data_IF_715054030631
#
_entry.id   IF_715054030631
#
_cell.length_a   1.000
_cell.length_b   1.000
_cell.length_c   1.000
_cell.angle_alpha   90.00
_cell.angle_beta   90.00
_cell.angle_gamma   90.00
#
_symmetry.space_group_name_H-M   'P 1'
#
loop_
_entity.id
_entity.type
_entity.pdbx_description
1 polymer ?
#
# COMPACT_ATOMS: atom_id res chain seq x y z
N UNK A 1 -49.31 32.79 -32.90
CA UNK A 1 -49.08 33.72 -32.09
C UNK A 1 -50.04 34.22 -30.85
N UNK A 2 -49.00 34.92 -29.84
CA UNK A 2 -48.02 34.24 -28.87
C UNK A 2 -48.21 33.49 -27.71
N UNK A 3 -47.49 33.00 -26.69
CA UNK A 3 -47.67 32.73 -25.38
C UNK A 3 -46.96 32.37 -24.32
N UNK A 4 -45.71 32.92 -24.69
CA UNK A 4 -44.47 32.50 -23.91
C UNK A 4 -44.28 31.82 -22.08
N UNK A 5 -44.10 31.19 -21.92
CA UNK A 5 -44.46 30.96 -20.24
C UNK A 5 -42.49 30.70 -20.52
N UNK A 6 -42.06 31.85 -19.09
CA UNK A 6 -40.60 32.29 -18.68
C UNK A 6 -40.44 30.65 -18.38
N UNK A 7 -39.10 30.57 -18.50
CA UNK A 7 -37.93 30.03 -17.85
C UNK A 7 -37.51 30.29 -16.73
N UNK A 8 -37.29 30.09 -15.59
CA UNK A 8 -36.67 31.00 -14.46
C UNK A 8 -37.53 31.07 -13.37
N UNK A 9 -37.85 30.49 -12.79
CA UNK A 9 -38.57 29.99 -10.82
C UNK A 9 -37.45 28.94 -10.02
N UNK A 10 -36.06 28.99 -10.20
CA UNK A 10 -35.15 28.77 -9.49
C UNK A 10 -35.77 29.09 -7.90
N UNK A 11 -35.94 27.81 -7.54
CA UNK A 11 -36.61 28.38 -5.70
C UNK A 11 -35.69 29.37 -4.75
N UNK A 12 -35.71 30.28 -4.69
CA UNK A 12 -34.73 31.05 -3.89
C UNK A 12 -35.48 30.45 -2.20
N UNK A 13 -35.53 29.67 -1.40
CA UNK A 13 -35.95 29.09 -0.47
C UNK A 13 -34.72 28.82 0.11
N UNK A 14 -34.66 30.00 0.61
CA UNK A 14 -32.80 30.11 1.91
C UNK A 14 -31.56 29.67 1.56
N UNK A 15 -30.83 30.79 1.37
CA UNK A 15 -29.90 30.92 1.59
C UNK A 15 -29.63 31.34 3.28
N UNK A 16 -29.10 30.04 4.06
CA UNK A 16 -28.60 29.96 5.33
C UNK A 16 -27.95 31.46 5.67
N UNK A 17 -28.10 32.30 6.75
CA UNK A 17 -27.81 33.42 7.18
C UNK A 17 -26.08 33.37 7.50
N UNK A 18 -25.42 31.86 7.78
CA UNK A 18 -24.09 31.81 8.10
C UNK A 18 -24.25 30.61 7.86
N UNK A 19 -23.49 29.84 7.22
CA UNK A 19 -23.30 28.61 6.91
C UNK A 19 -21.63 28.36 6.90
N UNK A 20 -21.50 26.96 7.25
CA UNK A 20 -20.31 26.42 7.10
C UNK A 20 -19.62 26.21 5.63
N UNK A 21 -18.47 27.14 5.15
CA UNK A 21 -18.28 26.32 3.84
C UNK A 21 -17.10 25.85 3.39
N UNK A 22 -15.91 25.86 4.22
CA UNK A 22 -14.63 24.99 4.02
C UNK A 22 -14.01 24.12 5.31
N UNK A 23 -13.36 23.27 5.50
CA UNK A 23 -12.63 22.68 6.40
C UNK A 23 -11.23 22.63 5.88
N UNK A 24 -10.45 22.73 6.32
CA UNK A 24 -9.21 22.57 6.27
C UNK A 24 -8.10 21.84 7.25
N UNK A 25 -7.67 20.31 7.42
CA UNK A 25 -7.30 19.31 8.17
C UNK A 25 -5.91 19.43 8.26
N UNK A 26 -5.37 18.87 6.66
CA UNK A 26 -4.14 18.79 6.41
C UNK A 26 -3.22 20.63 6.08
N UNK A 27 -3.33 21.51 7.02
CA UNK A 27 -2.75 23.05 6.81
C UNK A 27 -1.08 22.76 6.43
N UNK A 28 -0.44 21.58 6.08
CA UNK A 28 1.28 21.74 5.55
C UNK A 28 1.93 21.96 6.80
N UNK A 29 1.13 22.20 7.99
CA UNK A 29 2.12 22.14 9.02
C UNK A 29 2.50 21.86 9.76
N UNK A 30 3.08 21.09 10.90
CA UNK A 30 3.54 20.22 11.81
C UNK A 30 2.20 20.03 12.62
N UNK A 31 2.13 21.29 13.34
CA UNK A 31 1.19 21.36 14.33
C UNK A 31 -0.28 21.04 13.83
N UNK A 32 -0.59 20.76 12.54
CA UNK A 32 -1.62 19.65 12.23
C UNK A 32 -1.95 18.55 12.60
N UNK A 33 -0.51 17.89 12.64
CA UNK A 33 -0.76 16.35 13.16
C UNK A 33 -1.31 15.30 12.36
N UNK A 34 -1.62 15.95 10.89
CA UNK A 34 -1.89 14.80 9.67
C UNK A 34 -0.73 14.40 9.12
N UNK A 35 -0.75 12.98 8.30
CA UNK A 35 -0.24 12.42 7.97
C UNK A 35 -0.50 13.26 6.07
N UNK A 36 0.45 13.71 5.40
CA UNK A 36 0.01 13.93 4.35
C UNK A 36 -0.10 13.58 3.17
N UNK A 37 -0.80 13.38 2.48
CA UNK A 37 -1.45 12.48 1.19
C UNK A 37 -0.97 13.01 -0.38
N UNK A 38 -0.45 11.98 -0.99
CA UNK A 38 -0.13 12.20 -2.32
C UNK A 38 -0.86 11.82 -3.54
N UNK A 39 -1.62 12.25 -4.52
CA UNK A 39 -1.63 11.43 -5.81
C UNK A 39 -0.76 11.11 -6.65
N UNK A 40 -1.13 9.86 -6.47
CA UNK A 40 0.55 9.02 -7.42
C UNK A 40 0.42 9.11 -8.57
N UNK A 41 -0.86 10.07 -9.41
CA UNK A 41 -0.58 10.10 -11.17
C UNK A 41 -0.05 11.31 -11.17
N UNK A 42 -0.77 12.86 -10.53
CA UNK A 42 0.13 13.85 -10.49
C UNK A 42 1.17 14.08 -10.11
N UNK A 43 1.40 13.40 -8.60
CA UNK A 43 2.37 13.26 -7.79
C UNK A 43 2.92 15.17 -6.97
N UNK A 44 0.90 15.37 -6.58
CA UNK A 44 0.96 16.43 -6.17
C UNK A 44 0.24 16.32 -4.39
N UNK A 45 0.43 16.61 -3.61
CA UNK A 45 0.20 16.69 -2.28
C UNK A 45 -1.39 16.71 -2.47
N UNK A 46 -2.24 16.02 -1.62
CA UNK A 46 -3.44 16.07 -0.98
C UNK A 46 -3.36 17.18 0.22
N UNK A 47 -4.39 17.95 -0.29
CA UNK A 47 -4.28 19.18 1.08
C UNK A 47 -4.09 20.21 0.66
N UNK A 48 -3.54 20.79 0.01
CA UNK A 48 -3.28 22.37 -0.64
C UNK A 48 -4.25 23.52 -0.75
N UNK A 49 -5.20 22.69 -1.00
CA UNK A 49 -6.67 22.60 -0.89
C UNK A 49 -7.88 22.67 0.34
N UNK A 50 -8.27 22.93 1.04
CA UNK A 50 -9.17 22.51 1.70
C UNK A 50 -10.00 21.15 1.65
N UNK A 51 -9.62 20.21 2.52
CA UNK A 51 -10.09 18.44 2.34
C UNK A 51 -11.72 18.49 1.84
N UNK A 52 -12.65 19.35 2.97
CA UNK A 52 -14.12 20.10 2.10
C UNK A 52 -14.13 21.08 2.17
N UNK A 53 -15.17 21.41 0.95
CA UNK A 53 -15.78 22.63 0.03
C UNK A 53 -17.23 22.36 -0.25
N UNK A 54 -18.09 22.71 0.86
CA UNK A 54 -19.66 22.91 0.62
C UNK A 54 -19.96 22.57 -0.77
N UNK A 55 -20.25 21.33 -0.79
CA UNK A 55 -21.25 21.06 -2.32
C UNK A 55 -20.36 20.67 -3.09
N UNK A 56 -18.95 20.35 -3.14
CA UNK A 56 -17.84 20.73 -4.06
C UNK A 56 -16.47 19.46 -4.08
N UNK A 57 -16.47 18.77 -2.46
CA UNK A 57 -15.09 18.45 -2.38
C UNK A 57 -15.32 17.64 -1.12
N UNK A 58 -14.76 16.46 -1.29
CA UNK A 58 -14.09 16.09 -0.25
C UNK A 58 -13.26 14.59 0.06
N UNK A 59 -12.04 15.18 0.01
CA UNK A 59 -10.69 14.44 0.21
C UNK A 59 -10.46 13.83 1.48
N UNK A 60 -9.85 12.49 1.01
CA UNK A 60 -9.58 11.80 2.67
C UNK A 60 -8.11 12.82 3.72
N UNK A 61 -8.64 12.18 4.89
CA UNK A 61 -7.45 13.01 5.39
C UNK A 61 -6.84 11.45 6.66
N UNK A 62 -5.48 11.81 6.85
CA UNK A 62 -4.92 10.73 7.41
C UNK A 62 -4.31 11.23 8.59
N UNK A 63 -4.42 10.59 10.03
CA UNK A 63 -4.03 10.55 10.95
C UNK A 63 -3.35 9.34 11.58
N UNK A 64 -2.04 9.48 12.53
CA UNK A 64 -1.62 8.70 13.52
C UNK A 64 -3.07 8.34 14.00
N UNK A 65 -3.15 6.88 14.75
CA UNK A 65 -3.91 6.62 15.36
C UNK A 65 -4.23 7.09 17.27
N UNK A 66 -4.93 7.88 17.89
CA UNK A 66 -4.81 8.32 19.11
C UNK A 66 -4.75 10.02 19.25
N UNK A 67 -4.09 10.53 17.70
CA UNK A 67 -4.54 11.95 17.85
C UNK A 67 -5.22 12.91 18.17
N UNK A 68 -5.23 13.98 18.01
CA UNK A 68 -6.07 15.12 18.69
C UNK A 68 -5.93 15.57 17.10
N UNK A 69 -6.89 15.56 16.17
CA UNK A 69 -7.33 16.97 15.13
C UNK A 69 -7.14 18.32 15.33
N UNK A 70 -6.98 19.39 14.56
CA UNK A 70 -7.03 20.79 14.83
C UNK A 70 -7.45 20.96 13.07
N UNK A 71 -8.82 21.52 13.35
CA UNK A 71 -9.04 22.17 12.02
C UNK A 71 -9.15 23.38 11.31
N UNK A 72 -8.56 23.91 10.52
CA UNK A 72 -9.11 25.57 9.96
C UNK A 72 -10.73 25.52 9.48
N UNK A 73 -11.42 26.40 9.71
CA UNK A 73 -12.76 26.68 9.67
C UNK A 73 -13.09 27.93 8.70
N UNK A 74 -13.73 28.02 7.44
CA UNK A 74 -14.24 29.17 6.79
C UNK A 74 -15.47 29.11 7.16
N UNK A 75 -16.48 30.14 7.30
CA UNK A 75 -17.69 30.77 7.52
C UNK A 75 -17.85 31.23 6.19
N UNK A 76 -19.32 31.50 5.71
CA UNK A 76 -20.29 32.24 4.70
C UNK A 76 -20.99 32.90 5.65
N UNK A 77 -21.10 34.00 5.82
CA UNK A 77 -22.00 34.93 6.17
C UNK A 77 -23.00 35.72 4.56
N UNK A 78 -23.81 35.58 4.93
CA UNK A 78 -25.18 35.94 3.47
C UNK A 78 -25.81 36.71 4.12
N UNK A 79 -25.99 37.40 5.44
CA UNK A 79 -26.78 38.08 6.06
C UNK A 79 -26.58 38.38 7.53
N UNK A 80 -27.24 39.49 8.26
CA UNK A 80 -26.49 39.90 9.27
C UNK A 80 -26.80 38.43 10.43
N UNK A 81 -25.48 38.43 11.46
CA UNK A 81 -26.01 36.89 12.33
C UNK A 81 -24.71 38.03 13.42
N UNK A 82 -25.17 37.14 15.03
CA UNK A 82 -24.73 37.67 16.15
C UNK A 82 -23.14 37.91 15.44
N UNK A 83 -22.63 38.88 16.06
CA UNK A 83 -20.98 38.99 15.73
C UNK A 83 -20.32 38.47 16.79
N UNK A 84 -20.84 37.85 17.88
CA UNK A 84 -20.05 37.19 18.42
C UNK A 84 -20.79 35.52 18.82
N UNK A 85 -20.56 34.29 19.01
CA UNK A 85 -21.21 32.91 19.08
C UNK A 85 -20.06 31.81 19.10
N UNK A 86 -20.19 30.96 20.07
CA UNK A 86 -19.90 30.12 20.20
C UNK A 86 -19.91 28.37 19.13
N UNK A 87 -18.53 28.50 18.43
CA UNK A 87 -18.92 27.31 17.62
C UNK A 87 -18.81 25.77 17.76
N UNK A 88 -19.39 24.92 17.48
CA UNK A 88 -19.49 23.59 17.91
C UNK A 88 -19.87 22.76 16.92
N UNK A 89 -19.11 21.78 16.89
CA UNK A 89 -19.76 20.35 15.87
C UNK A 89 -19.60 19.16 16.32
N UNK A 90 -20.99 18.29 16.46
CA UNK A 90 -21.46 17.26 16.64
C UNK A 90 -21.64 16.28 15.68
N UNK A 91 -20.88 14.49 15.84
CA UNK A 91 -21.11 13.76 15.08
C UNK A 91 -21.40 12.67 15.83
N UNK A 92 -20.90 11.79 15.11
CA UNK A 92 -20.96 9.87 15.58
C UNK A 92 -19.49 9.95 16.64
N UNK A 93 -19.63 8.88 17.25
CA UNK A 93 -18.81 8.45 18.64
C UNK A 93 -17.85 7.77 17.14
N UNK A 94 -16.58 7.54 17.04
CA UNK A 94 -15.50 6.77 16.16
C UNK A 94 -15.41 5.71 17.32
N UNK A 95 -15.49 5.85 18.74
CA UNK A 95 -15.06 4.75 19.57
C UNK A 95 -15.57 3.59 19.48
N UNK A 96 -15.58 2.73 19.59
CA UNK A 96 -16.30 1.28 19.48
C UNK A 96 -15.83 0.98 21.01
N UNK A 97 -16.85 0.19 21.95
CA UNK A 97 -18.37 0.18 21.64
C UNK A 97 -19.14 1.18 21.82
N UNK A 98 -19.38 1.99 20.90
CA UNK A 98 -20.49 3.34 21.35
C UNK A 98 -21.77 2.74 21.06
N UNK A 99 -22.61 3.12 22.36
CA UNK A 99 -24.18 3.20 21.94
C UNK A 99 -24.55 3.32 20.28
N UNK A 100 -25.46 2.75 19.41
CA UNK A 100 -25.96 3.25 18.39
C UNK A 100 -26.46 4.78 18.89
N UNK A 101 -26.30 5.96 18.20
CA UNK A 101 -26.73 7.17 18.54
C UNK A 101 -26.31 7.74 19.17
N UNK A 102 -25.10 7.69 19.78
CA UNK A 102 -24.54 8.79 20.70
C UNK A 102 -24.18 9.62 20.03
N UNK A 103 -24.33 10.80 19.70
CA UNK A 103 -23.72 12.09 19.24
C UNK A 103 -22.76 13.13 20.33
N UNK A 104 -21.66 13.20 19.60
CA UNK A 104 -20.53 13.51 20.94
C UNK A 104 -20.06 14.83 19.99
N UNK A 105 -19.76 16.05 20.92
CA UNK A 105 -19.71 17.35 20.18
C UNK A 105 -17.56 17.12 20.09
N UNK A 106 -17.57 17.01 18.86
CA UNK A 106 -16.43 16.97 18.45
C UNK A 106 -15.23 18.55 18.32
N UNK A 107 -16.25 19.10 18.20
CA UNK A 107 -15.24 20.45 18.33
C UNK A 107 -16.50 21.27 19.03
N UNK A 108 -15.31 22.31 19.71
CA UNK A 108 -16.31 23.52 20.48
C UNK A 108 -16.30 23.34 21.85
N UNK A 109 -17.38 23.80 22.61
CA UNK A 109 -17.28 25.44 22.13
C UNK A 109 -16.14 25.90 21.57
N UNK A 110 -16.13 27.33 20.61
CA UNK A 110 -14.72 28.23 20.19
C UNK A 110 -15.65 28.79 20.13
N UNK A 111 -14.98 30.24 21.09
CA UNK A 111 -15.35 31.59 20.07
C UNK A 111 -15.25 32.26 19.14
N UNK A 112 -16.27 32.66 18.05
CA UNK A 112 -15.59 33.31 17.12
C UNK A 112 -16.10 34.81 17.04
N UNK A 113 -15.68 35.62 16.68
CA UNK A 113 -16.39 37.17 16.57
C UNK A 113 -15.46 37.65 15.06
N UNK A 114 -17.22 37.51 14.46
CA UNK A 114 -17.33 38.04 13.08
C UNK A 114 -17.10 39.63 12.45
N UNK A 115 -16.51 40.15 11.88
CA UNK A 115 -16.90 41.91 11.55
C UNK A 115 -18.60 41.53 10.68
N UNK A 116 -18.41 42.83 11.59
CA UNK A 116 -20.17 43.17 10.22
C UNK A 116 -20.08 42.98 9.32
N UNK A 117 -19.36 42.42 8.20
CA UNK A 117 -19.66 42.58 7.07
C UNK A 117 -20.64 40.91 6.59
N UNK A 118 -21.33 41.41 5.53
CA UNK A 118 -21.03 39.49 4.69
C UNK A 118 -19.86 39.57 4.02
N UNK A 119 -20.19 37.76 4.00
CA UNK A 119 -18.76 37.45 3.00
C UNK A 119 -18.23 36.37 3.82
N UNK A 120 -16.85 36.33 3.54
CA UNK A 120 -15.96 35.34 3.75
C UNK A 120 -15.10 35.39 5.05
N UNK A 121 -15.32 34.61 6.16
CA UNK A 121 -14.31 34.48 7.12
C UNK A 121 -14.18 33.03 7.51
N UNK A 122 -12.39 33.20 7.52
CA UNK A 122 -11.68 32.18 7.91
C UNK A 122 -11.63 32.48 9.61
N UNK A 123 -11.77 31.51 10.74
CA UNK A 123 -11.24 31.65 12.26
C UNK A 123 -9.84 31.92 12.10
N UNK A 124 -8.96 32.74 12.67
CA UNK A 124 -8.01 32.93 13.40
C UNK A 124 -6.88 31.51 13.59
N UNK A 125 -7.52 31.49 14.51
CA UNK A 125 -6.81 29.76 14.91
C UNK A 125 -7.55 28.42 14.35
N UNK A 126 -7.10 27.38 14.43
CA UNK A 126 -7.87 26.24 13.95
C UNK A 126 -8.32 25.92 15.18
N UNK A 127 -9.55 25.07 15.12
CA UNK A 127 -10.44 24.58 16.08
C UNK A 127 -9.77 23.43 16.58
N UNK A 128 -9.30 22.67 17.85
CA UNK A 128 -8.95 21.59 18.16
C UNK A 128 -10.07 20.64 18.40
N UNK A 129 -9.89 19.39 18.04
CA UNK A 129 -11.08 18.58 18.50
C UNK A 129 -10.92 18.26 20.30
N UNK A 130 -11.66 18.18 21.18
CA UNK A 130 -12.34 18.15 22.12
C UNK A 130 -11.93 16.53 22.69
N UNK A 131 -11.50 15.64 21.38
CA UNK A 131 -11.34 13.93 21.81
C UNK A 131 -10.44 13.72 20.81
N UNK A 132 -9.41 13.12 21.16
CA UNK A 132 -8.46 12.12 20.44
C UNK A 132 -9.16 11.45 19.31
N UNK A 133 -9.25 10.59 18.09
CA UNK A 133 -9.49 9.86 17.16
C UNK A 133 -8.85 8.42 17.84
N UNK A 134 -10.12 7.36 17.50
CA UNK A 134 -9.45 6.20 18.05
C UNK A 134 -8.29 5.68 18.28
N UNK A 135 -7.63 5.07 18.99
CA UNK A 135 -6.71 4.72 18.81
C UNK A 135 -6.47 3.11 18.56
N UNK A 136 -6.53 3.30 17.20
CA UNK A 136 -6.58 1.68 16.64
C UNK A 136 -6.51 2.33 15.30
N UNK A 137 -6.29 1.23 14.13
CA UNK A 137 -5.88 1.47 12.90
C UNK A 137 -7.06 1.07 12.36
N UNK A 138 -7.66 1.84 11.16
CA UNK A 138 -8.95 1.82 10.38
C UNK A 138 -9.40 3.14 9.71
N UNK A 139 -10.29 2.90 9.32
CA UNK A 139 -11.77 3.73 8.17
C UNK A 139 -12.77 4.13 9.06
N UNK A 140 -12.91 5.73 9.19
CA UNK A 140 -13.72 6.14 9.80
C UNK A 140 -14.34 7.08 8.59
N UNK A 141 -15.62 7.13 8.75
CA UNK A 141 -16.69 8.05 8.35
C UNK A 141 -17.39 8.76 9.30
N UNK A 142 -16.61 10.17 8.78
CA UNK A 142 -16.89 10.94 9.96
C UNK A 142 -18.26 11.96 9.67
N UNK A 143 -19.01 12.31 10.26
CA UNK A 143 -20.49 13.34 9.70
C UNK A 143 -20.32 14.20 10.93
N UNK A 144 -20.27 15.60 10.59
CA UNK A 144 -20.51 16.19 11.54
C UNK A 144 -21.23 17.72 11.49
N UNK A 145 -22.20 17.66 12.16
CA UNK A 145 -23.13 19.26 12.42
C UNK A 145 -23.34 20.02 12.80
N UNK A 146 -22.90 21.36 12.08
CA UNK A 146 -22.08 22.47 12.92
C UNK A 146 -23.06 23.27 13.38
N UNK A 147 -22.96 23.91 14.55
CA UNK A 147 -23.91 24.72 14.90
C UNK A 147 -23.24 26.02 15.41
N UNK A 148 -23.52 27.58 15.55
CA UNK A 148 -23.47 28.39 16.13
C UNK A 148 -24.40 28.83 17.58
N UNK A 149 -23.68 28.63 18.61
CA UNK A 149 -24.60 28.79 19.98
C UNK A 149 -24.21 30.21 20.56
N UNK A 150 -25.43 30.58 20.87
CA UNK A 150 -25.22 32.12 22.17
C UNK A 150 -26.30 32.48 22.78
N UNK A 151 -26.10 33.17 23.50
CA UNK A 151 -27.28 34.04 24.76
C UNK A 151 -27.64 34.88 24.10
N UNK A 152 -28.80 35.25 24.49
CA UNK A 152 -29.36 36.75 23.89
C UNK A 152 -29.32 37.68 25.32
N UNK A 153 -29.59 39.24 24.96
CA UNK A 153 -29.52 40.06 25.73
C UNK A 153 -30.64 39.97 27.03
N UNK A 154 -31.54 38.91 27.45
CA UNK A 154 -32.33 38.39 28.26
C UNK A 154 -32.22 37.24 28.88
N UNK A 155 -30.94 36.62 28.33
CA UNK A 155 -30.36 35.00 28.70
C UNK A 155 -30.98 34.11 28.01
N UNK A 156 -31.97 33.82 27.17
CA UNK A 156 -31.93 33.28 25.88
C UNK A 156 -30.97 32.63 25.83
N UNK A 157 -31.06 31.22 25.41
CA UNK A 157 -30.04 30.12 24.43
C UNK A 157 -30.65 30.15 23.37
N UNK A 158 -29.27 30.39 22.13
CA UNK A 158 -29.91 30.61 20.87
C UNK A 158 -29.27 29.15 20.43
N UNK A 159 -29.21 28.74 18.84
CA UNK A 159 -28.72 27.60 18.03
C UNK A 159 -29.01 28.11 17.01
N UNK A 160 -27.98 28.15 16.05
CA UNK A 160 -28.23 28.04 14.81
C UNK A 160 -27.63 26.92 14.11
N UNK A 161 -28.41 26.21 12.96
CA UNK A 161 -27.42 25.29 12.21
C UNK A 161 -26.60 25.93 10.74
N UNK A 162 -25.75 25.68 10.75
CA UNK A 162 -24.60 25.86 9.95
C UNK A 162 -24.30 25.09 8.75
N UNK A 163 -25.14 23.80 8.63
CA UNK A 163 -24.67 23.12 7.95
C UNK A 163 -24.01 21.39 7.99
N UNK A 164 -24.21 20.72 7.37
CA UNK A 164 -22.93 18.79 7.43
C UNK A 164 -21.92 19.37 6.72
N UNK A 165 -20.91 18.60 7.28
CA UNK A 165 -20.06 17.91 6.60
C UNK A 165 -19.43 16.87 6.89
N UNK A 166 -18.74 16.33 5.57
CA UNK A 166 -19.25 14.59 5.73
C UNK A 166 -17.20 14.33 5.14
N UNK A 167 -16.79 13.42 5.70
CA UNK A 167 -15.50 13.26 5.61
C UNK A 167 -14.92 11.77 5.79
N UNK A 168 -13.52 11.44 5.29
CA UNK A 168 -13.34 9.76 5.38
C UNK A 168 -11.96 10.46 6.21
N UNK A 169 -12.03 9.73 7.15
CA UNK A 169 -10.93 9.72 8.14
C UNK A 169 -10.10 8.77 8.04
N UNK A 170 -8.71 8.66 8.41
CA UNK A 170 -8.19 6.98 8.33
C UNK A 170 -6.91 7.29 9.44
N UNK A 171 -7.11 6.15 10.47
CA UNK A 171 -6.06 6.16 11.71
C UNK A 171 -5.02 5.19 10.98
N UNK A 172 -3.78 5.73 10.96
CA UNK A 172 -2.75 4.32 10.86
C UNK A 172 -2.15 4.31 12.61
N UNK A 173 -0.25 3.03 12.00
CA UNK A 173 0.13 2.58 13.25
C UNK A 173 1.24 3.70 13.61
N UNK A 174 1.57 4.35 12.59
CA UNK A 174 2.26 5.04 13.00
C UNK A 174 2.63 6.47 11.77
N UNK A 175 3.56 7.90 11.89
CA UNK A 175 3.57 8.52 11.22
C UNK A 175 4.59 7.81 9.78
N UNK A 176 4.36 7.84 8.87
CA UNK A 176 4.99 7.74 7.34
C UNK A 176 6.25 8.67 7.85
N UNK A 177 7.19 7.86 7.99
CA UNK A 177 8.66 8.62 7.99
C UNK A 177 9.00 8.37 6.07
N UNK A 178 9.66 10.03 6.34
CA UNK A 178 10.82 9.59 5.03
C UNK A 178 12.10 9.19 5.32
N UNK A 179 12.02 7.73 4.77
CA UNK A 179 13.24 6.75 4.99
C UNK A 179 13.14 5.48 3.73
N UNK A 180 11.49 5.54 3.89
CA UNK A 180 11.55 3.92 2.64
C UNK A 180 12.16 4.29 0.92
N UNK A 181 12.52 3.75 0.79
CA UNK A 181 12.53 3.98 -1.84
C UNK A 181 11.60 3.98 -2.28
N UNK A 182 10.74 4.83 -2.55
CA UNK A 182 10.07 4.94 -3.41
C UNK A 182 9.05 5.31 -3.14
N UNK A 183 9.00 6.25 -1.78
CA UNK A 183 8.00 6.83 -0.91
C UNK A 183 7.83 8.51 -1.06
N UNK A 184 6.97 9.09 -1.00
CA UNK A 184 7.01 10.81 -1.34
C UNK A 184 7.90 11.22 -0.41
N UNK A 185 8.32 12.34 -0.07
CA UNK A 185 9.12 13.10 0.16
C UNK A 185 8.51 13.32 1.56
N UNK A 186 7.68 13.45 2.08
CA UNK A 186 6.43 12.98 2.97
C UNK A 186 5.53 12.71 2.98
N UNK A 187 4.91 11.78 3.97
CA UNK A 187 3.59 11.30 4.13
C UNK A 187 3.44 10.14 3.25
N UNK A 188 2.43 9.81 2.62
CA UNK A 188 2.43 8.82 1.75
C UNK A 188 0.95 8.90 0.54
N UNK A 189 1.32 7.91 -0.60
CA UNK A 189 0.20 7.83 -1.21
C UNK A 189 -1.25 7.31 -1.00
N UNK A 190 -2.41 8.39 -1.24
CA UNK A 190 -3.36 8.03 -0.80
C UNK A 190 -4.23 6.44 -1.18
N UNK A 191 -3.89 6.04 -2.07
CA UNK A 191 -4.53 5.09 -2.27
C UNK A 191 -3.87 3.68 -1.12
N UNK A 192 -2.75 3.84 -0.88
CA UNK A 192 -1.83 3.12 -0.08
C UNK A 192 -2.53 3.29 1.64
N UNK A 193 -2.78 4.34 1.93
CA UNK A 193 -3.35 4.65 3.38
C UNK A 193 -4.85 4.09 3.56
N UNK A 194 -5.58 3.91 2.24
CA UNK A 194 -6.57 3.94 1.95
C UNK A 194 -7.14 2.38 2.25
N UNK A 195 -6.32 1.71 1.48
CA UNK A 195 -6.09 0.06 1.42
C UNK A 195 -5.37 -0.38 3.39
N UNK A 196 -4.42 -0.03 3.30
CA UNK A 196 -3.30 -0.27 4.50
C UNK A 196 -4.92 -0.31 5.52
N UNK A 197 -5.38 0.76 5.62
CA UNK A 197 -6.00 1.25 7.46
C UNK A 197 -7.19 0.37 7.19
N UNK A 198 -7.66 -0.53 5.85
CA UNK A 198 -9.06 -0.99 5.73
C UNK A 198 -8.69 -3.06 5.84
N UNK A 199 -7.70 -2.89 5.85
CA UNK A 199 -7.56 -4.69 5.62
C UNK A 199 -6.77 -4.58 7.68
N UNK A 200 -6.20 -3.74 7.58
CA UNK A 200 -5.43 -3.94 8.96
C UNK A 200 -6.22 -2.82 10.20
N UNK A 201 -7.54 -3.21 9.66
CA UNK A 201 -8.47 -2.26 11.24
C UNK A 201 -8.48 -3.22 12.19
N UNK A 202 -8.04 -2.51 13.53
CA UNK A 202 -8.47 -2.96 14.70
C UNK A 202 -7.00 -4.18 15.04
N UNK A 203 -6.08 -4.35 13.98
CA UNK A 203 -4.85 -4.92 14.31
C UNK A 203 -3.60 -4.12 14.98
N UNK A 204 -3.01 -4.56 15.50
CA UNK A 204 -1.88 -4.32 16.45
C UNK A 204 -0.92 -5.32 16.72
N UNK A 205 -0.87 -6.59 16.18
CA UNK A 205 0.29 -7.15 15.67
C UNK A 205 1.05 -6.99 14.55
N UNK A 206 2.63 -6.48 14.54
CA UNK A 206 2.86 -6.44 13.41
C UNK A 206 3.60 -7.67 12.53
N UNK A 207 2.89 -9.05 12.95
CA UNK A 207 2.76 -10.06 11.91
C UNK A 207 1.23 -10.13 11.21
N UNK A 208 0.25 -9.88 11.96
CA UNK A 208 -0.91 -9.52 11.82
C UNK A 208 -1.21 -8.69 10.71
N UNK A 209 -0.69 -7.31 10.88
CA UNK A 209 -0.24 -6.06 10.03
C UNK A 209 0.05 -6.84 8.67
N UNK A 210 1.31 -7.24 8.70
CA UNK A 210 1.45 -8.01 7.31
C UNK A 210 1.37 -9.24 6.43
N UNK A 211 0.42 -9.86 7.55
CA UNK A 211 -0.50 -10.73 6.97
C UNK A 211 -1.55 -10.68 5.87
N UNK A 212 -2.37 -9.38 7.23
CA UNK A 212 -3.51 -8.53 6.63
C UNK A 212 -2.76 -7.71 5.10
N UNK A 213 -1.80 -7.08 5.20
CA UNK A 213 -1.12 -6.50 3.88
C UNK A 213 -0.92 -7.19 2.96
N UNK A 214 -0.45 -8.94 3.08
CA UNK A 214 -0.07 -9.63 2.18
C UNK A 214 -1.19 -10.64 1.67
N UNK A 215 -2.43 -10.53 2.65
CA UNK A 215 -3.74 -11.06 1.92
C UNK A 215 -4.67 -10.32 0.98
N UNK A 216 -4.32 -8.55 1.62
CA UNK A 216 -5.32 -7.67 0.62
C UNK A 216 -4.67 -7.31 -0.41
N UNK A 217 -3.17 -7.66 -0.95
CA UNK A 217 -2.82 -7.34 -2.00
C UNK A 217 -3.69 -7.90 -3.74
N UNK A 218 -4.53 -8.52 -3.41
CA UNK A 218 -5.02 -8.97 -4.82
C UNK A 218 -6.34 -7.76 -4.56
N UNK A 219 -6.97 -7.24 -3.91
CA UNK A 219 -8.10 -6.33 -3.70
C UNK A 219 -7.36 -5.27 -4.53
N UNK A 220 -6.10 -4.39 -4.82
CA UNK A 220 -5.49 -3.95 -5.67
C UNK A 220 -5.73 -3.97 -7.00
N UNK A 221 -5.90 -4.39 -7.45
CA UNK A 221 -6.10 -5.21 -9.37
C UNK A 221 -4.72 -4.83 -9.70
N UNK A 222 -3.61 -4.18 -9.18
CA UNK A 222 -1.67 -4.00 -9.58
C UNK A 222 -1.39 -4.92 -10.02
N UNK A 223 -1.16 -5.74 -11.00
CA UNK A 223 -0.83 -7.13 -11.76
C UNK A 223 1.02 -7.05 -11.86
N UNK A 224 1.25 -8.35 -11.49
CA UNK A 224 2.88 -8.52 -11.04
C UNK A 224 3.06 -8.54 -12.82
N UNK A 225 4.50 -8.22 -12.95
CA UNK A 225 5.42 -8.64 -14.46
C UNK A 225 4.75 -7.21 -15.77
N UNK A 226 4.64 -6.05 -15.18
CA UNK A 226 4.41 -4.70 -15.39
C UNK A 226 5.76 -4.20 -15.24
N UNK A 227 6.45 -3.61 -16.05
CA UNK A 227 7.84 -3.14 -16.30
C UNK A 227 7.67 -1.46 -15.59
N UNK A 228 7.49 -1.44 -14.00
CA UNK A 228 7.79 -0.90 -13.47
C UNK A 228 8.65 -0.88 -11.74
N UNK A 229 8.99 -0.45 -11.66
CA UNK A 229 10.07 -0.35 -10.23
C UNK A 229 9.90 0.36 -9.02
N UNK A 230 9.13 1.30 -9.28
CA UNK A 230 8.58 1.88 -8.17
C UNK A 230 7.32 1.90 -7.81
N UNK A 231 7.24 2.56 -6.76
CA UNK A 231 5.29 2.44 -6.35
C UNK A 231 4.69 3.29 -7.00
N UNK A 232 4.57 4.83 -7.31
CA UNK A 232 4.88 5.64 -7.78
C UNK A 232 4.58 5.02 -9.36
N UNK A 233 5.48 4.91 -10.02
CA UNK A 233 4.91 4.11 -11.50
C UNK A 233 4.04 3.13 -11.28
N UNK A 234 4.22 2.01 -10.45
CA UNK A 234 2.98 1.28 -10.47
C UNK A 234 1.84 1.68 -10.43
N UNK A 235 1.51 2.70 -9.00
CA UNK A 235 0.12 2.95 -9.14
C UNK A 235 0.04 3.79 -10.48
N UNK A 236 0.23 4.27 -11.51
CA UNK A 236 0.26 5.05 -12.58
C UNK A 236 -0.37 4.06 -13.93
N UNK A 237 1.00 2.94 -13.72
CA UNK A 237 0.28 1.93 -15.07
C UNK A 237 -0.37 0.68 -15.05
N UNK A 238 -0.70 0.57 -13.23
CA UNK A 238 -1.48 -0.98 -12.87
C UNK A 238 -0.55 -1.92 -12.58
N UNK A 239 0.62 -1.48 -12.41
CA UNK A 239 1.17 -2.73 -12.04
C UNK A 239 2.92 -2.70 -11.84
N UNK A 240 3.66 -3.80 -11.45
CA UNK A 240 5.36 -3.80 -11.49
C UNK A 240 6.01 -5.12 -11.92
N UNK A 241 7.17 -5.33 -11.64
CA UNK A 241 8.14 -6.02 -10.94
C UNK A 241 8.48 -6.33 -9.84
N UNK A 242 9.33 -7.59 -9.32
CA UNK A 242 9.72 -7.73 -8.06
C UNK A 242 10.33 -6.44 -7.40
N UNK A 243 10.91 -5.79 -7.64
CA UNK A 243 11.89 -4.33 -6.96
C UNK A 243 10.68 -3.41 -6.80
N UNK A 244 9.90 -3.29 -7.88
CA UNK A 244 7.98 -2.72 -7.24
C UNK A 244 7.31 -3.20 -6.39
N UNK A 245 7.20 -4.01 -6.34
CA UNK A 245 6.22 -5.21 -5.06
C UNK A 245 6.50 -4.97 -3.85
N UNK A 246 7.97 -5.18 -3.60
CA UNK A 246 9.00 -5.29 -2.77
C UNK A 246 8.95 -4.35 -1.82
N UNK A 247 8.79 -2.89 -2.74
CA UNK A 247 8.88 -1.54 -1.91
C UNK A 247 7.38 -1.35 -1.61
N UNK A 248 6.51 -1.30 -2.58
CA UNK A 248 4.59 -1.72 -2.27
C UNK A 248 4.84 -1.84 -0.89
N UNK A 249 4.92 -3.19 -0.53
CA UNK A 249 4.68 -3.75 0.46
C UNK A 249 5.57 -3.18 1.58
N UNK A 250 6.56 -2.90 1.82
CA UNK A 250 6.77 -2.18 2.62
C UNK A 250 6.24 -0.69 3.08
N UNK A 251 5.67 -0.08 2.11
CA UNK A 251 5.21 1.19 2.56
C UNK A 251 3.78 0.71 2.92
N UNK A 252 3.15 0.04 2.33
CA UNK A 252 2.07 -0.92 3.17
C UNK A 252 1.97 -1.11 4.76
N UNK A 253 3.16 -1.81 4.97
CA UNK A 253 3.24 -2.19 6.55
C UNK A 253 3.91 -0.82 7.51
N UNK A 254 4.52 -0.03 6.55
CA UNK A 254 5.17 1.10 7.41
C UNK A 254 4.31 2.08 7.84
N UNK A 255 3.12 2.45 7.07
CA UNK A 255 2.17 3.18 7.02
C UNK A 255 1.67 2.17 8.12
N UNK A 256 1.64 2.32 8.64
CA UNK A 256 1.05 0.70 9.70
C UNK A 256 1.58 0.54 10.90
N UNK A 257 2.60 1.49 10.78
CA UNK A 257 3.95 0.81 12.09
C UNK A 257 5.17 0.27 11.82
N UNK A 258 5.04 -0.66 10.93
CA UNK A 258 5.72 -2.04 10.99
C UNK A 258 7.18 -2.10 9.63
N UNK A 259 7.95 -1.99 10.36
CA UNK A 259 9.05 -1.90 9.68
C UNK A 259 9.78 -3.24 8.99
N UNK A 260 9.90 -3.56 7.63
CA UNK A 260 10.12 -4.66 7.30
C UNK A 260 11.81 -4.62 6.74
N UNK A 261 12.44 -5.83 6.71
CA UNK A 261 13.58 -5.75 6.40
C UNK A 261 13.70 -6.32 4.84
N UNK A 262 14.38 -5.85 3.69
CA UNK A 262 14.26 -6.11 2.14
C UNK A 262 15.60 -6.79 1.96
N UNK A 263 15.14 -8.12 0.97
CA UNK A 263 16.51 -8.26 0.20
C UNK A 263 15.92 -8.92 -0.77
N UNK A 264 17.26 -8.68 -1.76
CA UNK A 264 16.83 -9.33 -3.15
C UNK A 264 17.85 -11.07 -3.52
N UNK A 265 17.17 -11.86 -3.62
CA UNK A 265 17.64 -13.17 -3.99
C UNK A 265 18.47 -13.30 -5.38
N UNK A 266 19.47 -14.07 -5.16
CA UNK A 266 20.07 -14.12 -6.66
C UNK A 266 20.68 -15.46 -6.96
N UNK A 267 20.05 -15.90 -7.56
CA UNK A 267 20.73 -17.46 -8.10
C UNK A 267 22.89 -17.14 -8.16
N UNK A 268 23.50 -17.97 -7.67
CA UNK A 268 24.97 -18.01 -7.89
C UNK A 268 24.84 -18.51 -9.14
N UNK A 269 25.70 -18.62 -10.60
CA UNK A 269 25.88 -19.26 -11.53
C UNK A 269 27.26 -20.43 -10.64
N UNK A 270 26.89 -21.58 -10.99
CA UNK A 270 27.59 -22.60 -10.33
C UNK A 270 28.83 -23.04 -11.52
N UNK A 271 29.89 -23.02 -11.63
CA UNK A 271 30.78 -23.73 -12.63
C UNK A 271 31.18 -24.75 -11.66
N UNK A 272 30.81 -26.00 -11.83
CA UNK A 272 31.29 -27.51 -11.54
C UNK A 272 32.38 -28.02 -12.36
N UNK A 273 33.52 -27.75 -12.18
CA UNK A 273 35.12 -27.92 -12.94
C UNK A 273 35.38 -29.79 -13.00
N UNK A 274 34.14 -30.56 -12.17
CA UNK A 274 34.45 -31.88 -12.06
C UNK A 274 33.27 -32.51 -12.70
N UNK A 275 32.42 -32.04 -13.49
CA UNK A 275 31.51 -32.66 -14.13
C UNK A 275 31.65 -32.06 -15.30
N UNK A 276 31.01 -33.09 -16.40
CA UNK A 276 30.32 -31.95 -18.01
C UNK A 276 29.56 -30.94 -17.67
N UNK A 277 29.69 -30.15 -18.36
CA UNK A 277 29.14 -28.82 -17.74
C UNK A 277 27.90 -28.89 -17.06
N UNK A 278 27.67 -28.18 -16.00
CA UNK A 278 26.80 -27.55 -15.19
C UNK A 278 26.98 -26.12 -14.85
N UNK A 279 25.83 -25.64 -15.85
CA UNK A 279 25.91 -23.71 -14.94
C UNK A 279 24.24 -23.73 -14.95
N UNK A 280 24.19 -23.58 -13.84
CA UNK A 280 22.51 -22.84 -13.22
C UNK A 280 22.40 -21.07 -13.65
N UNK A 281 21.69 -21.04 -14.30
CA UNK A 281 21.46 -19.41 -15.13
C UNK A 281 20.15 -18.71 -14.56
N UNK A 282 19.17 -19.29 -14.11
CA UNK A 282 17.99 -18.93 -14.08
C UNK A 282 17.25 -19.80 -12.69
N UNK A 283 16.53 -18.99 -11.71
CA UNK A 283 15.50 -19.25 -10.75
C UNK A 283 14.18 -19.03 -11.63
N UNK A 284 12.78 -20.30 -11.33
CA UNK A 284 11.65 -20.21 -12.62
C UNK A 284 10.59 -19.82 -11.83
N UNK A 285 9.66 -19.23 -11.98
CA UNK A 285 9.09 -19.16 -11.53
C UNK A 285 7.58 -19.70 -12.19
N UNK A 286 6.83 -20.65 -12.33
CA UNK A 286 5.71 -21.22 -12.96
C UNK A 286 4.54 -20.38 -12.62
N UNK A 287 4.03 -19.91 -11.18
CA UNK A 287 3.39 -18.88 -11.00
C UNK A 287 2.97 -18.21 -11.84
N UNK A 288 1.72 -17.51 -12.29
CA UNK A 288 1.75 -16.36 -13.35
C UNK A 288 1.66 -14.45 -12.48
N UNK A 289 2.00 -14.61 -11.36
CA UNK A 289 2.18 -13.54 -10.56
C UNK A 289 0.61 -13.14 -10.03
N UNK A 290 0.77 -12.34 -9.00
CA UNK A 290 -0.66 -11.52 -8.40
C UNK A 290 -1.45 -10.80 -9.61
N UNK A 291 -2.50 -11.08 -9.20
CA UNK A 291 -3.74 -10.96 -10.50
C UNK A 291 -3.03 -10.92 -11.31
N UNK A 292 -2.74 -11.87 -12.27
CA UNK A 292 -2.31 -12.46 -13.64
C UNK A 292 -3.09 -13.95 -13.99
N UNK A 293 -3.77 -13.82 -15.20
CA UNK A 293 -4.50 -15.56 -14.91
C UNK A 293 -3.38 -16.43 -15.61
N UNK A 294 -2.00 -15.53 -16.68
CA UNK A 294 -1.04 -16.25 -17.30
C UNK A 294 0.31 -15.26 -16.62
N UNK A 295 1.43 -15.89 -16.90
CA UNK A 295 2.92 -15.07 -16.80
C UNK A 295 2.58 -13.58 -17.88
N UNK A 296 3.09 -12.38 -17.59
CA UNK A 296 2.85 -11.36 -18.37
C UNK A 296 3.81 -11.29 -19.59
N UNK A 297 3.00 -11.13 -20.67
CA UNK A 297 3.64 -11.10 -21.92
C UNK A 297 4.88 -10.46 -22.14
N UNK A 298 4.78 -9.10 -21.18
CA UNK A 298 5.88 -8.26 -21.06
C UNK A 298 7.06 -8.70 -20.88
N UNK A 299 7.09 -9.70 -19.92
CA UNK A 299 8.30 -10.05 -19.24
C UNK A 299 8.80 -11.92 -19.17
N UNK A 300 7.70 -12.16 -19.72
CA UNK A 300 7.58 -13.88 -19.58
C UNK A 300 8.33 -14.37 -20.28
N UNK A 301 9.28 -15.37 -20.19
CA UNK A 301 9.65 -15.94 -21.07
C UNK A 301 8.73 -17.06 -21.69
N UNK A 302 8.86 -17.22 -22.97
CA UNK A 302 7.41 -18.13 -24.03
C UNK A 302 7.90 -18.92 -24.94
N UNK A 303 7.83 -20.20 -24.62
CA UNK A 303 8.71 -21.25 -25.43
C UNK A 303 8.78 -22.59 -24.76
N UNK A 304 9.35 -23.42 -25.58
CA UNK A 304 9.84 -25.05 -25.10
C UNK A 304 10.49 -25.27 -23.83
N UNK A 305 9.89 -25.03 -22.66
CA UNK A 305 10.60 -25.58 -21.75
C UNK A 305 10.95 -27.19 -21.63
N UNK A 306 12.27 -27.72 -21.18
CA UNK A 306 12.59 -29.01 -21.11
C UNK A 306 12.72 -29.71 -19.25
N UNK A 307 11.49 -29.93 -19.54
CA UNK A 307 11.73 -29.94 -17.52
C UNK A 307 12.18 -31.43 -17.83
N UNK A 308 13.05 -31.67 -16.56
CA UNK A 308 13.82 -32.99 -16.43
C UNK A 308 12.94 -34.01 -15.28
N UNK A 309 12.75 -35.00 -16.00
CA UNK A 309 12.21 -35.92 -14.69
C UNK A 309 12.75 -36.11 -13.60
N UNK A 310 14.26 -36.50 -14.06
CA UNK A 310 14.73 -36.65 -12.55
C UNK A 310 16.43 -36.10 -12.65
N UNK A 311 16.79 -36.04 -11.69
CA UNK A 311 18.58 -35.40 -11.64
C UNK A 311 18.73 -35.85 -10.16
N UNK A 312 20.11 -35.99 -10.19
CA UNK A 312 21.15 -36.17 -11.01
C UNK A 312 21.10 -36.68 -12.03
N UNK A 313 21.52 -37.43 -13.14
CA UNK A 313 21.42 -37.98 -14.41
C UNK A 313 22.85 -39.02 -14.03
N UNK A 314 22.09 -40.33 -13.91
CA UNK A 314 22.94 -41.64 -13.69
C UNK A 314 24.14 -41.99 -15.19
N UNK A 315 25.07 -42.15 -14.85
CA UNK A 315 25.61 -42.39 -16.44
C UNK A 315 25.28 -43.56 -17.58
N UNK A 316 24.52 -43.97 -17.37
CA UNK A 316 23.55 -44.94 -18.44
C UNK A 316 22.59 -45.03 -18.53
N UNK A 317 21.46 -43.52 -17.57
CA UNK A 317 20.34 -43.49 -17.92
C UNK A 317 20.09 -42.80 -19.10
N UNK A 318 18.92 -42.68 -20.19
CA UNK A 318 18.62 -41.97 -20.88
C UNK A 318 18.12 -40.36 -20.21
N UNK A 319 18.60 -39.29 -20.58
CA UNK A 319 17.98 -37.95 -19.83
C UNK A 319 15.95 -37.84 -20.36
N UNK A 320 15.15 -37.99 -19.81
CA UNK A 320 14.02 -37.98 -19.96
C UNK A 320 13.65 -36.76 -19.58
N UNK A 321 12.98 -36.00 -20.95
CA UNK A 321 12.77 -34.38 -20.95
C UNK A 321 11.21 -34.70 -21.46
N UNK A 322 10.37 -33.85 -20.65
CA UNK A 322 8.76 -33.58 -20.60
C UNK A 322 8.78 -32.46 -20.69
N UNK A 323 8.66 -32.04 -22.19
CA UNK A 323 9.13 -30.55 -23.20
C UNK A 323 7.45 -30.13 -23.23
N UNK A 324 7.73 -28.74 -22.70
CA UNK A 324 6.25 -28.42 -22.14
C UNK A 324 6.73 -26.69 -22.95
N UNK A 325 5.24 -26.33 -23.59
CA UNK A 325 5.50 -24.83 -24.28
C UNK A 325 4.35 -24.35 -23.27
N UNK A 326 4.84 -23.22 -22.60
CA UNK A 326 4.33 -22.18 -22.07
C UNK A 326 5.31 -20.94 -21.41
N UNK A 327 4.28 -20.22 -20.91
CA UNK A 327 5.12 -18.98 -19.83
C UNK A 327 5.32 -19.03 -19.08
N UNK A 328 6.63 -18.60 -18.32
CA UNK A 328 6.94 -18.88 -17.06
C UNK A 328 8.24 -17.17 -17.09
N UNK A 329 8.31 -16.78 -15.76
CA UNK A 329 9.03 -15.81 -15.32
C UNK A 329 10.55 -16.29 -15.42
N UNK A 330 11.59 -15.92 -16.05
CA UNK A 330 13.17 -16.40 -14.86
C UNK A 330 13.78 -15.23 -14.33
N UNK A 331 14.10 -15.32 -13.03
CA UNK A 331 15.47 -14.56 -12.73
C UNK A 331 17.18 -15.40 -13.17
N UNK A 332 17.32 -14.53 -13.98
CA UNK A 332 18.62 -14.92 -14.32
C UNK A 332 20.11 -14.58 -13.46
N UNK A 333 20.65 -15.56 -12.93
CA UNK A 333 22.08 -15.21 -12.31
C UNK A 333 22.79 -14.24 -12.72
N UNK A 334 23.25 -13.70 -11.53
CA UNK A 334 24.27 -12.90 -11.63
C UNK A 334 23.59 -11.49 -10.72
N UNK A 335 24.39 -9.83 -10.64
CA UNK A 335 23.75 -9.64 -9.60
C UNK A 335 22.62 -8.68 -10.43
N UNK A 336 22.32 -8.08 -10.98
CA UNK A 336 21.50 -7.01 -12.14
C UNK A 336 20.14 -7.69 -11.85
N UNK A 337 19.85 -9.23 -11.95
CA UNK A 337 18.75 -9.85 -11.95
C UNK A 337 18.73 -10.60 -10.78
N UNK A 338 17.58 -11.03 -10.28
CA UNK A 338 16.93 -11.54 -9.12
C UNK A 338 15.64 -11.04 -8.19
N UNK A 339 14.65 -11.70 -7.50
CA UNK A 339 13.95 -11.63 -6.91
C UNK A 339 13.91 -10.56 -5.93
N UNK A 340 12.99 -9.53 -5.72
CA UNK A 340 13.22 -9.15 -4.22
C UNK A 340 11.90 -9.63 -3.47
N UNK A 341 12.55 -9.57 -1.96
CA UNK A 341 11.79 -10.16 -0.99
C UNK A 341 11.49 -9.61 0.38
N UNK A 342 10.26 -9.36 0.94
CA UNK A 342 10.39 -9.14 2.42
C UNK A 342 10.47 -9.67 3.44
N UNK A 343 11.13 -9.50 5.14
CA UNK A 343 11.22 -10.00 6.25
C UNK A 343 10.52 -9.51 7.07
N UNK A 344 10.31 -10.61 8.44
CA UNK A 344 9.74 -9.68 9.17
C UNK A 344 10.22 -10.74 10.58
N UNK A 345 11.33 -10.21 11.36
CA UNK A 345 11.35 -11.39 12.33
C UNK A 345 10.24 -10.63 13.57
N UNK A 346 9.76 -11.55 14.32
CA UNK A 346 8.81 -11.57 14.97
C UNK A 346 8.39 -12.38 16.49
N UNK A 347 8.73 -12.53 17.62
CA UNK A 347 8.37 -13.26 18.55
C UNK A 347 9.49 -14.49 18.36
N UNK A 348 10.83 -14.11 17.72
CA UNK A 348 11.79 -15.03 18.04
C UNK A 348 11.67 -15.88 16.63
N UNK A 349 10.98 -15.93 15.84
CA UNK A 349 10.46 -16.36 14.29
C UNK A 349 11.02 -15.49 13.25
N UNK A 350 11.44 -15.89 12.37
CA UNK A 350 11.38 -15.10 10.62
C UNK A 350 10.36 -15.53 9.68
N UNK A 351 9.75 -14.56 8.82
CA UNK A 351 8.61 -14.55 8.26
C UNK A 351 9.41 -13.89 6.46
N UNK A 352 9.04 -14.63 5.56
CA UNK A 352 9.66 -14.25 4.32
C UNK A 352 8.15 -13.92 3.46
N UNK A 353 8.08 -12.86 2.92
CA UNK A 353 7.19 -11.98 2.70
C UNK A 353 7.01 -12.04 1.01
N UNK A 354 6.44 -13.15 -0.06
CA UNK A 354 6.80 -12.38 -1.44
C UNK A 354 5.42 -12.05 -2.05
N UNK A 355 5.53 -10.78 -1.98
CA UNK A 355 4.56 -9.58 -2.75
C UNK A 355 3.99 -10.08 -3.71
N UNK A 356 5.03 -10.72 -4.71
CA UNK A 356 4.91 -11.33 -6.36
C UNK A 356 3.63 -12.72 -6.44
N UNK A 357 4.19 -13.96 -5.78
CA UNK A 357 3.51 -14.89 -6.23
C UNK A 357 2.74 -15.30 -4.78
N UNK A 358 3.09 -15.04 -3.43
CA UNK A 358 2.57 -15.74 -2.67
C UNK A 358 0.82 -14.68 -1.87
N UNK A 359 0.19 -15.47 -1.48
CA UNK A 359 -0.87 -14.86 -0.75
C UNK A 359 -0.56 -14.88 1.13
N UNK A 360 0.43 -16.27 1.34
CA UNK A 360 0.86 -16.24 2.74
C UNK A 360 2.45 -16.04 3.43
N UNK A 361 2.76 -15.43 4.44
CA UNK A 361 3.54 -15.58 4.78
C UNK A 361 4.45 -16.92 4.95
N UNK A 362 5.77 -16.96 4.70
CA UNK A 362 6.59 -18.39 4.55
C UNK A 362 7.60 -18.33 6.06
N UNK A 363 7.29 -19.03 7.09
CA UNK A 363 7.82 -19.08 8.33
C UNK A 363 9.22 -19.73 8.00
N UNK A 364 10.34 -19.05 8.43
CA UNK A 364 11.37 -19.84 8.09
C UNK A 364 12.21 -20.32 9.67
N UNK A 365 12.59 -21.38 9.31
CA UNK A 365 13.75 -22.06 10.35
C UNK A 365 15.11 -21.38 10.23
N UNK A 366 15.84 -20.37 10.17
CA UNK A 366 17.47 -19.84 9.97
C UNK A 366 16.61 -18.18 10.57
N UNK A 367 18.11 -17.59 10.67
CA UNK A 367 18.43 -16.31 10.74
C UNK A 367 18.06 -15.14 9.57
N UNK A 368 17.53 -14.11 9.67
CA UNK A 368 17.46 -13.05 8.79
C UNK A 368 18.79 -13.20 7.68
N UNK A 369 18.55 -13.52 6.21
CA UNK A 369 19.86 -13.37 5.43
C UNK A 369 20.52 -12.18 5.34
N UNK A 370 21.91 -12.44 5.54
CA UNK A 370 23.11 -10.83 5.13
C UNK A 370 22.89 -10.47 3.93
N UNK A 371 22.88 -8.92 4.04
CA UNK A 371 23.02 -8.55 2.82
C UNK A 371 24.33 -7.80 2.39
N UNK A 372 25.39 -8.63 2.45
CA UNK A 372 26.59 -8.63 1.97
C UNK A 372 26.86 -9.43 0.54
N UNK A 373 26.24 -9.76 -0.22
CA UNK A 373 26.47 -10.49 -1.56
C UNK A 373 27.40 -11.51 -0.76
N UNK A 374 27.47 -11.85 -0.25
CA UNK A 374 28.63 -13.28 -0.54
C UNK A 374 27.34 -14.36 -0.62
N UNK A 375 27.90 -15.64 -1.24
CA UNK A 375 27.23 -17.23 -1.47
C UNK A 375 27.54 -17.35 -0.28
N UNK A 376 25.65 -18.47 -0.27
CA UNK A 376 25.22 -19.17 0.64
C UNK A 376 24.91 -20.48 -0.04
N UNK A 377 25.26 -21.60 0.54
CA UNK A 377 24.82 -22.74 -0.38
C UNK A 377 23.69 -23.02 0.37
N UNK A 378 22.77 -23.86 -0.45
CA UNK A 378 21.69 -24.17 0.32
C UNK A 378 21.12 -26.10 0.24
N UNK A 379 21.50 -26.60 1.14
CA UNK A 379 21.46 -28.17 1.31
C UNK A 379 19.53 -28.56 1.27
N UNK A 380 19.08 -29.87 1.12
CA UNK A 380 18.43 -30.09 1.03
C UNK A 380 17.15 -29.92 2.10
N UNK A 381 17.58 -29.94 2.85
CA UNK A 381 17.35 -29.90 4.39
C UNK A 381 16.99 -28.32 5.02
N UNK A 382 17.66 -27.41 3.73
CA UNK A 382 17.09 -25.85 4.17
C UNK A 382 15.40 -25.54 4.21
N UNK A 383 15.15 -24.82 5.48
CA UNK A 383 13.94 -24.45 5.60
C UNK A 383 13.37 -23.39 4.39
N UNK A 384 14.47 -22.60 3.62
CA UNK A 384 13.72 -21.80 2.28
C UNK A 384 13.71 -22.37 1.63
N UNK A 385 14.74 -23.70 1.40
CA UNK A 385 14.36 -24.73 -0.16
C UNK A 385 12.83 -25.32 0.04
N UNK A 386 12.83 -25.63 0.93
CA UNK A 386 11.90 -26.49 1.27
C UNK A 386 10.23 -26.00 1.06
N UNK A 387 10.47 -25.04 1.69
CA UNK A 387 8.86 -23.83 2.11
C UNK A 387 8.74 -23.01 1.15
N UNK A 388 9.68 -22.38 0.70
CA UNK A 388 9.61 -21.03 -0.67
C UNK A 388 10.35 -21.56 -1.95
N UNK A 389 11.25 -22.41 -1.87
CA UNK A 389 11.96 -22.42 -3.43
C UNK A 389 11.33 -23.19 -4.06
N UNK A 390 10.99 -24.47 -3.72
CA UNK A 390 10.46 -25.52 -3.40
C UNK A 390 8.79 -24.85 -4.12
N UNK A 391 7.76 -24.45 -3.84
CA UNK A 391 6.50 -24.16 -4.10
C UNK A 391 6.59 -22.75 -4.71
N UNK A 392 7.45 -21.88 -4.76
CA UNK A 392 7.39 -20.68 -5.66
C UNK A 392 8.17 -20.45 -6.65
N UNK A 393 9.38 -21.05 -6.77
CA UNK A 393 10.26 -21.01 -7.67
C UNK A 393 10.73 -22.46 -7.85
N UNK A 394 9.89 -23.18 -8.59
CA UNK A 394 9.88 -24.50 -8.49
C UNK A 394 11.19 -25.23 -9.55
N UNK A 395 12.08 -24.03 -10.34
CA UNK A 395 12.84 -25.09 -11.09
C UNK A 395 13.94 -23.97 -10.88
N UNK A 396 14.74 -24.82 -11.33
CA UNK A 396 16.45 -24.26 -11.72
C UNK A 396 16.45 -24.15 -13.85
N UNK A 397 16.96 -22.92 -14.30
CA UNK A 397 17.11 -23.42 -15.77
C UNK A 397 18.56 -23.18 -15.94
N UNK A 398 19.52 -24.14 -16.40
CA UNK A 398 20.56 -24.41 -16.70
C UNK A 398 20.86 -25.15 -17.98
N UNK A 399 22.30 -24.49 -18.54
CA UNK A 399 23.29 -25.38 -19.86
C UNK A 399 23.67 -26.38 -18.72
N UNK A 400 23.42 -27.54 -19.22
CA UNK A 400 23.78 -28.86 -18.86
C UNK A 400 23.91 -29.71 -20.08
N UNK A 401 25.14 -30.68 -19.63
CA UNK A 401 25.82 -31.59 -20.57
C UNK A 401 25.48 -33.20 -20.02
N UNK A 402 25.23 -33.83 -20.36
CA UNK A 402 24.71 -35.06 -20.66
C UNK A 402 24.96 -36.07 -21.32
N UNK A 403 25.03 -37.54 -21.17
CA UNK A 403 25.02 -38.48 -22.14
C UNK A 403 25.45 -38.11 -23.29
N UNK A 404 26.94 -37.14 -23.41
CA UNK A 404 27.58 -36.17 -24.97
C UNK A 404 26.71 -35.50 -25.46
N UNK A 405 25.33 -35.31 -25.02
CA UNK A 405 24.07 -33.98 -25.55
C UNK A 405 24.44 -32.44 -24.59
N UNK A 406 24.66 -31.51 -25.48
CA UNK A 406 24.56 -30.69 -24.64
C UNK A 406 23.39 -29.77 -24.70
N UNK A 407 22.53 -29.41 -23.91
CA UNK A 407 21.67 -28.17 -23.84
C UNK A 407 21.69 -26.95 -23.44
N UNK A 408 21.98 -25.90 -24.37
CA UNK A 408 22.14 -25.13 -23.81
C UNK A 408 21.22 -23.75 -23.51
N UNK A 409 21.37 -23.13 -22.66
CA UNK A 409 20.62 -21.37 -22.28
C UNK A 409 21.02 -20.63 -23.60
N UNK A 410 19.90 -20.32 -24.19
CA UNK A 410 20.52 -19.20 -25.50
C UNK A 410 19.07 -18.39 -25.92
N UNK A 411 18.71 -17.15 -24.67
CA UNK A 411 17.54 -16.44 -24.94
C UNK A 411 18.04 -16.08 -26.16
N UNK A 412 19.19 -15.43 -27.09
CA UNK A 412 18.56 -14.76 -28.09
C UNK A 412 18.05 -15.81 -29.71
N UNK A 413 18.14 -17.13 -29.14
CA UNK A 413 17.60 -18.35 -29.90
C UNK A 413 16.42 -19.19 -29.21
N UNK A 414 16.19 -18.34 -28.24
CA UNK A 414 15.06 -18.77 -27.68
C UNK A 414 14.97 -20.60 -27.22
N UNK A 415 16.29 -21.01 -27.07
CA UNK A 415 16.13 -22.30 -26.23
C UNK A 415 16.54 -21.65 -24.82
N UNK A 416 16.12 -22.87 -23.93
CA UNK A 416 15.67 -22.53 -22.44
C UNK A 416 16.99 -23.73 -21.89
N UNK A 417 17.77 -24.21 -22.27
CA UNK A 417 18.42 -25.22 -21.94
C UNK A 417 17.47 -26.39 -21.02
N UNK A 418 17.56 -26.84 -20.23
CA UNK A 418 17.04 -28.11 -19.28
C UNK A 418 16.52 -27.58 -17.70
N UNK A 419 15.15 -27.40 -17.27
CA UNK A 419 14.70 -27.17 -16.14
C UNK A 419 14.25 -28.38 -15.37
N UNK A 420 15.33 -27.88 -14.06
CA UNK A 420 15.27 -29.05 -13.05
C UNK A 420 14.55 -28.55 -11.62
N UNK A 421 13.74 -29.52 -11.60
CA UNK A 421 13.05 -29.33 -10.16
C UNK A 421 14.15 -29.11 -8.79
N UNK A 422 13.90 -27.71 -8.45
CA UNK A 422 14.94 -27.19 -7.17
C UNK A 422 15.02 -28.50 -5.78
N UNK A 423 13.77 -29.08 -5.91
CA UNK A 423 13.84 -30.55 -5.10
C UNK A 423 15.07 -31.56 -4.96
N UNK A 424 14.96 -31.64 -6.13
CA UNK A 424 16.26 -32.73 -7.36
C UNK A 424 17.78 -32.02 -7.05
N UNK A 425 17.94 -31.12 -7.43
CA UNK A 425 19.16 -30.40 -7.28
C UNK A 425 19.96 -30.36 -5.45
N UNK A 426 20.59 -31.08 -5.55
CA UNK A 426 21.55 -31.32 -4.19
C UNK A 426 21.65 -29.93 -3.21
N UNK A 427 22.46 -29.61 -4.39
CA UNK A 427 22.83 -27.98 -3.53
C UNK A 427 22.65 -27.08 -4.77
N UNK A 428 22.33 -25.66 -3.88
CA UNK A 428 21.90 -24.09 -4.97
C UNK A 428 22.71 -23.13 -4.16
N UNK A 429 23.19 -22.53 -4.85
CA UNK A 429 24.17 -21.44 -4.37
C UNK A 429 23.69 -20.30 -4.52
N UNK A 430 23.28 -19.50 -3.91
CA UNK A 430 22.94 -18.20 -4.04
C UNK A 430 23.51 -16.66 -3.32
N UNK A 431 23.08 -15.80 -3.53
CA UNK A 431 23.17 -14.78 -2.36
C UNK A 431 22.08 -13.13 -2.40
N UNK A 432 22.49 -13.05 -1.40
CA UNK A 432 21.51 -11.95 -1.15
C UNK A 432 22.19 -10.53 -0.66
N UNK A 433 21.24 -9.74 -1.47
CA UNK A 433 21.76 -8.35 -1.86
C UNK A 433 20.53 -7.40 -1.05
N UNK A 434 20.94 -6.07 -0.85
CA UNK A 434 19.89 -5.00 -0.42
C UNK A 434 18.75 -4.92 -1.14
#
# INVERSE_FOLDING_TARGET
MPGGTREGEVDMHHAEPLAIYSLHFDRGDADSGTIPLWNPVTDTRLGELPEWIRGHRAEPIAYVRGTRPSVRVSLLANHFVPSSFELSAFGPSLSTPSSPGTRIRWLGPHPVNLERTAGWSTLAEPVPFNRPLPNHIGTHALELQWVAEWTDADGSPRTLFLGDSQHELFTTGAPMRHGETGAPVSGAYAPLVRWSSRWCAGLESRKDICDAVLRGLPETGLRYGVPAWTVRHMLAVGGGMCGGWYQLFQQLANIQGVRLEGRTLHLMPREDARTDEVRWEAMVAVAPGINQPEPSRLTRLHGRFQDCAHYPFAPDEPVELLGRVESRYAFMAGWDDGHCLNFLEDSGRLYLYDACFRGEAVELDMPLPPADGRPVRLGKDSSLRRRYLHPTLPFLMGTLRAHGRLWEVDLERNAFGITVGTEQVPEIDIMWTR
#
